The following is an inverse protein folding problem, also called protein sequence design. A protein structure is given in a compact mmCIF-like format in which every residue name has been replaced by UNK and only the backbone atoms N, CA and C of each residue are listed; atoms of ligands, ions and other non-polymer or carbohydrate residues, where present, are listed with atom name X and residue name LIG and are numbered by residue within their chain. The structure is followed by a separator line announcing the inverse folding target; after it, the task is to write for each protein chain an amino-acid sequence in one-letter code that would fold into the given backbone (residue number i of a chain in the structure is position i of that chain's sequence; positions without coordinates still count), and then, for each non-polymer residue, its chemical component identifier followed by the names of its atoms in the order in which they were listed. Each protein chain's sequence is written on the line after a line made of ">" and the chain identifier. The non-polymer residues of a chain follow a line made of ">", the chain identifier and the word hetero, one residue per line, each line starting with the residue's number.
data_IF_971851637136
#
_entry.id   IF_971851637136
#
_cell.length_a   1.000
_cell.length_b   1.000
_cell.length_c   1.000
_cell.angle_alpha   90.00
_cell.angle_beta   90.00
_cell.angle_gamma   90.00
#
_symmetry.space_group_name_H-M   'P 1'
#
loop_
_entity.id
_entity.type
_entity.pdbx_description
1 polymer ?
#
# COMPACT_ATOMS: atom_id res chain seq x y z
N UNK A 1 -13.35 -8.04 -36.19
CA UNK A 1 -12.45 -9.21 -35.05
C UNK A 1 -11.25 -9.11 -34.03
N UNK A 2 -10.63 -8.45 -34.96
CA UNK A 2 -9.56 -7.34 -34.45
C UNK A 2 -9.09 -6.51 -32.90
N UNK A 3 -10.49 -5.69 -32.94
CA UNK A 3 -11.00 -4.75 -32.10
C UNK A 3 -10.61 -5.27 -30.53
N UNK A 4 -11.56 -6.26 -30.55
CA UNK A 4 -11.96 -6.96 -29.19
C UNK A 4 -10.67 -7.54 -28.58
N UNK A 5 -9.51 -7.70 -29.46
CA UNK A 5 -8.49 -8.51 -28.80
C UNK A 5 -7.58 -7.64 -28.49
N UNK A 6 -7.66 -6.25 -28.87
CA UNK A 6 -6.87 -4.86 -28.30
C UNK A 6 -7.26 -4.69 -27.02
N UNK A 7 -8.79 -4.21 -27.23
CA UNK A 7 -9.21 -3.63 -25.76
C UNK A 7 -8.93 -4.86 -24.72
N UNK A 8 -9.08 -6.13 -25.12
CA UNK A 8 -8.80 -7.36 -23.86
C UNK A 8 -6.85 -7.21 -23.41
N UNK A 9 -5.70 -6.67 -24.56
CA UNK A 9 -4.76 -6.73 -23.38
C UNK A 9 -4.72 -5.06 -23.21
N UNK A 10 -5.52 -3.99 -23.77
CA UNK A 10 -5.23 -2.93 -22.88
C UNK A 10 -6.16 -3.02 -21.50
N UNK A 11 -7.22 -4.04 -21.03
CA UNK A 11 -7.44 -3.96 -20.31
C UNK A 11 -6.59 -4.84 -18.97
N UNK A 12 -5.76 -5.53 -19.70
CA UNK A 12 -4.93 -6.55 -19.05
C UNK A 12 -3.80 -5.78 -18.47
N UNK A 13 -3.01 -4.85 -19.40
CA UNK A 13 -2.06 -3.97 -18.96
C UNK A 13 -2.44 -3.32 -17.77
N UNK A 14 -3.91 -2.53 -18.04
CA UNK A 14 -4.38 -1.75 -17.03
C UNK A 14 -4.48 -2.37 -15.31
N UNK A 15 -4.79 -3.29 -15.56
CA UNK A 15 -4.91 -4.34 -14.25
C UNK A 15 -3.40 -4.69 -13.49
N UNK A 16 -2.82 -4.58 -14.25
CA UNK A 16 -1.23 -4.62 -13.46
C UNK A 16 -1.22 -2.93 -13.00
N UNK A 17 -1.25 -1.85 -13.51
CA UNK A 17 -0.72 -0.52 -13.14
C UNK A 17 -1.70 0.13 -12.03
N UNK A 18 -2.52 -1.31 -11.51
CA UNK A 18 -3.93 -0.64 -10.67
C UNK A 18 -2.73 -1.90 -9.60
N UNK A 19 -2.78 -1.19 -8.16
CA UNK A 19 -1.82 -2.41 -7.40
C UNK A 19 -3.39 -2.94 -6.61
N UNK A 20 -3.36 -4.41 -7.51
CA UNK A 20 -4.30 -4.47 -7.29
C UNK A 20 -4.78 -5.34 -5.91
N UNK A 21 -3.92 -5.42 -4.61
CA UNK A 21 -3.55 -5.43 -3.46
C UNK A 21 -2.34 -4.64 -3.08
N UNK A 22 -2.98 -3.52 -2.59
CA UNK A 22 -1.39 -2.99 -1.55
C UNK A 22 -0.42 -3.70 -0.44
N UNK A 23 0.29 -4.28 -0.68
CA UNK A 23 0.99 -5.54 -0.13
C UNK A 23 0.19 -5.14 1.66
N UNK A 24 0.17 -5.56 2.54
CA UNK A 24 -0.10 -5.34 3.75
C UNK A 24 0.59 -5.32 4.48
N UNK A 25 1.14 -4.39 5.78
CA UNK A 25 2.38 -4.60 6.39
C UNK A 25 1.64 -4.15 7.52
N UNK A 26 2.70 -4.38 8.67
CA UNK A 26 2.18 -4.00 10.05
C UNK A 26 1.10 -5.05 10.73
N UNK A 27 1.07 -5.80 10.73
CA UNK A 27 0.18 -6.94 11.48
C UNK A 27 -1.29 -6.57 10.69
N UNK A 28 -1.37 -6.24 9.19
CA UNK A 28 -2.49 -6.37 8.44
C UNK A 28 -2.97 -4.71 8.49
N UNK A 29 -2.43 -3.99 9.68
CA UNK A 29 -2.92 -2.50 9.90
C UNK A 29 -2.20 -2.03 9.17
N UNK A 30 -1.54 -1.84 8.35
CA UNK A 30 -1.12 -0.97 7.31
C UNK A 30 -0.96 -1.68 5.48
N UNK A 31 -0.74 -0.62 5.00
CA UNK A 31 -0.27 -1.03 3.55
C UNK A 31 0.72 -0.25 2.91
N UNK A 32 1.40 -0.60 2.06
CA UNK A 32 2.90 -0.58 1.36
C UNK A 32 2.50 0.39 0.16
N UNK A 33 2.80 1.32 0.21
CA UNK A 33 2.38 2.92 -0.73
C UNK A 33 3.74 3.65 -0.96
N UNK A 34 3.64 4.23 -2.09
CA UNK A 34 4.79 5.10 -2.83
C UNK A 34 4.85 6.13 -1.21
N UNK A 35 4.03 6.54 -1.15
CA UNK A 35 3.15 7.92 0.01
C UNK A 35 2.10 7.69 0.20
N UNK A 36 2.03 7.93 1.65
CA UNK A 36 1.16 7.77 2.56
C UNK A 36 0.05 8.91 2.29
N UNK A 37 -1.36 8.38 2.97
CA UNK A 37 -2.37 9.40 3.00
C UNK A 37 -2.10 10.31 4.19
N UNK A 38 -2.62 11.86 4.00
CA UNK A 38 -2.40 12.76 5.36
C UNK A 38 -3.01 12.27 6.43
N UNK A 39 -3.90 11.42 6.66
CA UNK A 39 -4.49 10.31 7.97
C UNK A 39 -3.67 9.56 8.00
N UNK A 40 -2.52 9.19 7.29
CA UNK A 40 -1.21 7.75 7.79
C UNK A 40 -0.35 8.41 8.04
N UNK A 41 0.54 7.71 8.86
CA UNK A 41 1.95 8.12 8.96
C UNK A 41 2.88 6.95 8.84
N UNK A 42 4.19 6.94 8.00
CA UNK A 42 4.83 5.94 8.19
C UNK A 42 5.25 4.91 9.11
N UNK A 43 5.41 4.07 8.99
CA UNK A 43 6.03 2.99 10.29
C UNK A 43 7.30 2.50 10.28
N UNK A 44 7.24 1.88 9.12
CA UNK A 44 8.42 0.92 8.90
C UNK A 44 8.77 1.16 7.15
N UNK A 45 9.72 0.37 6.57
CA UNK A 45 9.94 0.26 4.93
C UNK A 45 9.13 -0.82 4.70
N UNK A 46 8.58 -1.26 3.39
CA UNK A 46 8.56 -2.60 2.95
C UNK A 46 9.54 -2.95 2.14
N UNK A 47 9.36 -4.67 1.89
CA UNK A 47 10.79 -5.68 1.26
C UNK A 47 10.69 -4.98 0.20
N UNK A 48 9.56 -4.28 -0.61
CA UNK A 48 9.80 -3.45 -1.71
C UNK A 48 10.33 -2.10 -2.12
N UNK A 49 10.54 -1.94 -0.61
CA UNK A 49 11.16 -0.58 -0.81
C UNK A 49 9.77 0.69 -0.08
N UNK A 50 8.71 0.43 -0.68
CA UNK A 50 7.42 1.33 0.17
C UNK A 50 7.81 1.68 1.45
N UNK A 51 6.68 2.51 1.40
CA UNK A 51 6.51 3.28 3.09
C UNK A 51 4.88 2.17 3.46
N UNK A 52 5.61 1.74 4.46
CA UNK A 52 4.30 0.93 4.95
C UNK A 52 3.47 2.20 5.76
N UNK A 53 2.17 2.84 5.33
CA UNK A 53 1.66 3.72 5.80
C UNK A 53 0.19 2.74 6.69
N UNK A 54 0.48 3.64 7.70
CA UNK A 54 -0.21 3.00 9.07
C UNK A 54 -1.52 3.37 9.79
N UNK A 55 -2.62 3.86 9.84
CA UNK A 55 -3.33 4.67 11.03
C UNK A 55 -3.07 5.06 12.10
N UNK A 56 -2.75 6.00 12.75
CA UNK A 56 -2.77 6.76 14.23
C UNK A 56 -2.87 5.59 15.13
N UNK A 57 -4.37 5.04 15.09
CA UNK A 57 -4.94 4.52 15.92
C UNK A 57 -4.41 3.00 16.27
N UNK A 58 -3.71 2.55 15.29
CA UNK A 58 -2.83 1.11 15.03
C UNK A 58 -1.43 1.58 15.49
N UNK A 59 -1.03 2.69 15.69
CA UNK A 59 0.42 2.61 15.81
C UNK A 59 1.01 2.53 17.63
N UNK A 60 2.07 2.09 18.35
CA UNK A 60 2.12 1.84 19.43
C UNK A 60 1.74 3.32 19.82
N UNK A 61 1.15 3.81 21.15
CA UNK A 61 0.80 4.83 21.48
C UNK A 61 2.65 5.02 22.13
N UNK A 62 3.57 6.10 21.90
CA UNK A 62 4.44 6.14 22.42
C UNK A 62 4.24 6.43 23.98
N UNK A 63 4.59 5.40 25.03
CA UNK A 63 4.36 5.67 25.90
C UNK A 63 5.78 6.21 26.58
N UNK A 64 6.04 7.47 26.92
CA UNK A 64 7.72 7.57 27.52
C UNK A 64 8.25 7.61 28.85
N UNK A 65 6.84 6.83 29.13
CA UNK A 65 7.42 6.55 30.81
C UNK A 65 7.88 5.09 30.86
N UNK A 66 8.63 3.84 30.11
CA UNK A 66 8.97 3.05 30.18
C UNK A 66 10.47 2.22 29.69
N UNK A 67 11.26 4.45 29.97
CA UNK A 67 12.63 4.08 30.31
C UNK A 67 12.84 4.63 31.59
#
# INVERSE_FOLDING_TARGET
>A
MKLLSLTLVALLLLSQLTPGDALRCWNLHGKCRQRCSRKEKVYVYCTNGKMCCVKPKFQPKNKPWLL
#
